data_IF_642211358570
#
_entry.id   IF_642211358570
#
_cell.length_a   1.000
_cell.length_b   1.000
_cell.length_c   1.000
_cell.angle_alpha   90.00
_cell.angle_beta   90.00
_cell.angle_gamma   90.00
#
_symmetry.space_group_name_H-M   'P 1'
#
loop_
_entity.id
_entity.type
_entity.pdbx_description
1 polymer ?
#
# COMPACT_ATOMS: atom_id res chain seq x y z
N UNK A 1 -66.16 6.49 -6.87
CA UNK A 1 -65.20 5.59 -5.86
C UNK A 1 -63.60 5.72 -6.46
N UNK A 2 -63.40 6.28 -7.98
CA UNK A 2 -62.62 7.09 -8.42
C UNK A 2 -62.00 8.02 -8.16
N UNK A 3 -62.32 9.06 -7.89
CA UNK A 3 -61.55 10.33 -7.56
C UNK A 3 -60.27 10.33 -6.31
N UNK A 4 -60.61 9.21 -5.51
CA UNK A 4 -59.49 9.87 -4.22
C UNK A 4 -58.47 9.04 -4.48
N UNK A 5 -58.49 8.13 -5.67
CA UNK A 5 -56.88 7.55 -6.02
C UNK A 5 -56.05 8.31 -6.32
N UNK A 6 -56.36 9.47 -7.31
CA UNK A 6 -55.60 10.40 -7.92
C UNK A 6 -54.90 11.38 -6.64
N UNK A 7 -55.67 11.57 -6.11
CA UNK A 7 -55.00 12.66 -4.96
C UNK A 7 -54.12 12.61 -3.69
N UNK A 8 -54.30 10.60 -3.62
CA UNK A 8 -52.83 10.90 -2.82
C UNK A 8 -51.57 9.87 -3.63
N UNK A 9 -51.80 9.68 -5.08
CA UNK A 9 -50.67 9.24 -5.71
C UNK A 9 -49.73 10.51 -6.07
N UNK A 10 -50.31 12.35 -6.31
CA UNK A 10 -49.25 13.02 -5.86
C UNK A 10 -48.05 13.14 -4.82
N UNK A 11 -48.50 12.74 -3.84
CA UNK A 11 -47.77 13.22 -2.45
C UNK A 11 -46.72 12.23 -2.73
N UNK A 12 -47.49 11.32 -2.88
CA UNK A 12 -46.88 9.61 -3.04
C UNK A 12 -45.47 9.94 -3.89
N UNK A 13 -45.95 10.18 -5.39
CA UNK A 13 -44.85 10.80 -6.33
C UNK A 13 -44.05 11.62 -5.76
N UNK A 14 -43.99 12.92 -5.23
CA UNK A 14 -42.99 13.84 -4.62
C UNK A 14 -42.28 13.25 -3.55
N UNK A 15 -42.79 12.60 -3.17
CA UNK A 15 -42.08 11.78 -1.59
C UNK A 15 -41.16 10.89 -2.45
N UNK A 16 -41.84 10.02 -3.62
CA UNK A 16 -40.58 9.04 -3.82
C UNK A 16 -39.57 9.42 -4.78
N UNK A 17 -39.46 10.98 -5.50
CA UNK A 17 -38.76 11.71 -6.08
C UNK A 17 -37.93 12.33 -5.07
N UNK A 18 -38.40 12.97 -4.11
CA UNK A 18 -37.29 13.52 -3.39
C UNK A 18 -36.22 12.73 -2.94
N UNK A 19 -35.99 11.70 -2.26
CA UNK A 19 -34.75 11.19 -2.30
C UNK A 19 -34.25 10.92 -3.43
N UNK A 20 -34.20 10.31 -4.98
CA UNK A 20 -33.26 10.78 -5.69
C UNK A 20 -33.13 11.63 -5.95
N UNK A 21 -34.21 12.68 -6.16
CA UNK A 21 -33.61 13.94 -6.49
C UNK A 21 -32.82 14.79 -5.28
N UNK A 22 -33.05 15.01 -4.12
CA UNK A 22 -31.51 15.17 -2.65
C UNK A 22 -30.76 14.30 -2.83
N UNK A 23 -30.84 12.98 -3.61
CA UNK A 23 -29.11 12.07 -3.74
C UNK A 23 -28.43 12.58 -5.29
N UNK A 24 -29.51 13.38 -6.14
CA UNK A 24 -28.82 13.78 -7.34
C UNK A 24 -28.17 15.39 -7.02
N UNK A 25 -28.66 16.15 -6.22
CA UNK A 25 -28.04 17.74 -5.80
C UNK A 25 -27.37 17.20 -5.22
N UNK A 26 -27.31 16.37 -4.10
CA UNK A 26 -25.69 15.92 -3.41
C UNK A 26 -24.80 15.11 -3.88
N UNK A 27 -24.91 14.63 -5.46
CA UNK A 27 -23.77 14.10 -5.88
C UNK A 27 -23.39 15.32 -6.91
N UNK A 28 -23.93 16.45 -7.56
CA UNK A 28 -23.93 17.07 -7.93
C UNK A 28 -22.74 18.40 -7.47
N UNK A 29 -23.25 18.36 -6.21
CA UNK A 29 -22.55 19.46 -5.18
C UNK A 29 -21.05 18.23 -4.98
N UNK A 30 -20.96 17.40 -4.71
CA UNK A 30 -19.73 16.87 -4.23
C UNK A 30 -18.92 16.70 -5.48
N UNK A 31 -19.32 16.11 -6.54
CA UNK A 31 -18.76 16.66 -7.83
C UNK A 31 -18.16 17.87 -7.87
N UNK A 32 -18.93 19.19 -8.06
CA UNK A 32 -18.73 20.83 -8.02
C UNK A 32 -17.45 20.91 -7.11
N UNK A 33 -17.37 20.36 -5.70
CA UNK A 33 -16.89 20.68 -4.49
C UNK A 33 -15.16 19.79 -5.12
N UNK A 34 -15.25 18.22 -5.58
CA UNK A 34 -14.45 18.08 -6.11
C UNK A 34 -13.19 18.95 -7.31
N UNK A 35 -14.17 19.16 -8.18
CA UNK A 35 -13.90 19.82 -8.98
C UNK A 35 -12.51 21.24 -8.76
N UNK A 36 -13.50 21.56 -8.03
CA UNK A 36 -12.86 23.44 -7.71
C UNK A 36 -12.23 22.60 -6.85
N UNK A 37 -11.86 22.00 -5.56
CA UNK A 37 -10.80 21.57 -4.41
C UNK A 37 -9.47 21.00 -5.74
N UNK A 38 -10.06 19.91 -6.93
CA UNK A 38 -8.67 19.66 -7.17
C UNK A 38 -8.22 20.88 -7.97
N UNK A 39 -8.57 21.33 -8.81
CA UNK A 39 -7.76 22.85 -9.16
C UNK A 39 -7.26 23.54 -8.30
N UNK A 40 -7.47 24.12 -7.14
CA UNK A 40 -6.86 24.50 -6.19
C UNK A 40 -5.69 23.72 -5.56
N UNK A 41 -5.65 22.54 -5.70
CA UNK A 41 -4.90 21.42 -5.21
C UNK A 41 -3.58 21.18 -6.34
N UNK A 42 -4.03 22.04 -7.67
CA UNK A 42 -3.03 21.95 -8.73
C UNK A 42 -3.37 21.08 -9.60
N UNK A 43 -4.15 20.11 -9.45
CA UNK A 43 -4.61 18.81 -10.53
C UNK A 43 -5.65 19.04 -10.74
N UNK A 44 -5.53 18.88 -12.43
CA UNK A 44 -6.35 18.73 -13.59
C UNK A 44 -7.82 17.73 -12.74
N UNK A 45 -8.75 18.19 -13.24
CA UNK A 45 -9.97 17.61 -12.94
C UNK A 45 -10.28 16.52 -13.51
N UNK A 46 -10.17 15.49 -13.70
CA UNK A 46 -10.17 14.47 -14.37
C UNK A 46 -11.24 13.39 -13.63
N UNK A 47 -11.90 12.83 -14.87
CA UNK A 47 -12.91 11.77 -14.39
C UNK A 47 -12.46 11.01 -12.90
N UNK A 48 -11.13 10.30 -13.21
CA UNK A 48 -10.35 9.57 -12.36
C UNK A 48 -10.58 10.41 -10.90
N UNK A 49 -9.41 11.57 -11.04
CA UNK A 49 -9.41 12.52 -10.10
C UNK A 49 -10.64 12.86 -9.35
N UNK A 50 -11.71 13.38 -9.60
CA UNK A 50 -12.78 13.35 -9.14
C UNK A 50 -13.66 12.12 -8.41
N UNK A 51 -13.20 10.64 -8.89
CA UNK A 51 -13.78 9.79 -8.51
C UNK A 51 -13.12 9.19 -6.92
N UNK A 52 -11.41 9.48 -7.45
CA UNK A 52 -10.45 9.19 -6.01
C UNK A 52 -10.68 9.84 -5.06
N UNK A 53 -11.48 11.46 -5.36
CA UNK A 53 -11.65 12.52 -4.25
C UNK A 53 -12.79 12.30 -3.44
N UNK A 54 -14.06 11.36 -4.41
CA UNK A 54 -15.45 11.43 -3.29
C UNK A 54 -15.46 10.26 -3.10
N UNK A 55 -14.42 9.28 -3.28
CA UNK A 55 -13.88 7.95 -2.20
C UNK A 55 -13.47 8.19 -1.34
N UNK A 56 -12.39 9.16 -1.37
CA UNK A 56 -11.59 9.32 -0.34
C UNK A 56 -12.43 10.31 0.93
N UNK A 57 -13.45 10.71 0.92
CA UNK A 57 -14.46 11.79 1.37
C UNK A 57 -15.44 10.62 2.12
N UNK A 58 -15.60 9.67 1.54
CA UNK A 58 -16.96 8.43 1.81
C UNK A 58 -16.51 7.31 2.09
N UNK A 59 -15.54 7.19 2.57
CA UNK A 59 -15.16 5.43 3.35
C UNK A 59 -15.72 5.45 4.78
N UNK A 60 -17.60 5.06 4.58
CA UNK A 60 -17.77 4.98 6.04
C UNK A 60 -16.72 4.57 6.76
N UNK A 61 -16.52 4.98 7.93
CA UNK A 61 -16.02 4.21 9.37
C UNK A 61 -17.41 3.10 9.48
N UNK A 62 -16.54 1.68 9.16
CA UNK A 62 -17.49 0.61 9.06
C UNK A 62 -18.40 0.90 10.58
N UNK A 63 -19.48 1.21 10.49
CA UNK A 63 -20.37 1.29 11.96
C UNK A 63 -20.33 -0.35 12.83
N UNK A 64 -19.76 -0.08 13.28
CA UNK A 64 -19.27 -1.09 14.16
C UNK A 64 -20.21 -2.24 14.59
N UNK A 65 -20.69 -3.32 14.03
CA UNK A 65 -21.87 -4.01 13.80
C UNK A 65 -21.45 -4.72 15.35
N UNK A 66 -22.25 -5.23 16.14
CA UNK A 66 -22.11 -6.20 17.27
C UNK A 66 -21.59 -7.58 16.08
N UNK A 67 -20.00 -8.54 16.85
CA UNK A 67 -19.37 -9.23 16.00
C UNK A 67 -20.25 -10.27 15.39
N UNK A 68 -20.40 -10.55 14.40
CA UNK A 68 -21.52 -11.66 13.91
C UNK A 68 -20.63 -12.62 14.38
N UNK A 69 -21.26 -13.92 15.34
CA UNK A 69 -20.11 -15.37 14.58
C UNK A 69 -19.33 -15.28 13.44
N UNK A 70 -18.23 -15.37 13.56
CA UNK A 70 -17.79 -14.91 12.29
C UNK A 70 -17.46 -16.57 11.74
N UNK A 71 -18.00 -17.07 10.71
CA UNK A 71 -18.03 -18.58 9.81
C UNK A 71 -16.49 -18.80 10.18
N UNK A 72 -16.65 -20.47 10.47
CA UNK A 72 -15.34 -20.78 10.46
C UNK A 72 -14.46 -20.77 9.14
N UNK A 73 -13.26 -20.46 8.99
CA UNK A 73 -12.61 -20.47 7.94
C UNK A 73 -12.48 -21.51 7.52
N UNK A 74 -12.54 -21.28 5.96
CA UNK A 74 -12.50 -22.26 4.84
C UNK A 74 -10.80 -23.16 4.91
N UNK A 75 -10.84 -24.14 4.56
CA UNK A 75 -9.43 -24.56 4.05
C UNK A 75 -8.99 -24.30 2.88
N UNK A 76 -7.68 -23.68 2.82
CA UNK A 76 -7.29 -23.59 1.64
C UNK A 76 -6.46 -24.54 1.44
N UNK A 77 -6.82 -24.74 -0.33
CA UNK A 77 -6.17 -25.94 -0.66
C UNK A 77 -4.95 -25.81 -1.16
N UNK A 78 -3.65 -26.23 -0.72
CA UNK A 78 -2.23 -26.29 -1.01
C UNK A 78 -1.84 -26.03 -2.40
N UNK A 79 -2.87 -26.18 -3.47
CA UNK A 79 -2.66 -25.95 -5.38
C UNK A 79 -2.91 -25.19 -5.13
N UNK A 80 -3.87 -23.99 -4.41
CA UNK A 80 -4.63 -22.50 -4.38
C UNK A 80 -3.11 -21.87 -4.89
N UNK A 81 -3.60 -21.06 -6.23
CA UNK A 81 -2.41 -20.21 -6.54
C UNK A 81 -2.46 -18.91 -5.58
N UNK A 82 -1.45 -18.51 -5.18
CA UNK A 82 -1.02 -17.19 -4.56
C UNK A 82 -0.65 -15.77 -5.68
N UNK A 83 0.31 -16.54 -6.09
CA UNK A 83 0.62 -15.88 -7.50
C UNK A 83 1.30 -16.47 -8.87
N UNK A 84 1.98 -15.69 -9.87
CA UNK A 84 2.72 -16.67 -10.56
C UNK A 84 3.34 -17.57 -10.57
N UNK A 85 4.17 -17.28 -9.35
CA UNK A 85 5.58 -17.96 -8.49
C UNK A 85 5.23 -19.11 -7.41
N UNK A 86 3.92 -18.99 -6.69
CA UNK A 86 3.87 -19.46 -5.41
C UNK A 86 2.26 -19.88 -5.80
N UNK A 87 2.21 -20.70 -4.69
CA UNK A 87 0.82 -21.78 -4.41
C UNK A 87 0.83 -21.57 -2.87
N UNK A 88 -0.27 -21.70 -2.03
CA UNK A 88 -0.24 -21.59 -0.74
C UNK A 88 0.37 -22.85 0.51
N UNK A 89 0.60 -23.63 -0.66
CA UNK A 89 1.49 -25.22 0.04
C UNK A 89 3.07 -24.49 0.43
N UNK A 90 3.77 -23.71 -0.84
CA UNK A 90 4.86 -23.02 -0.84
C UNK A 90 4.85 -22.33 0.36
N UNK A 91 3.98 -21.42 0.91
CA UNK A 91 3.45 -20.49 1.91
C UNK A 91 3.63 -21.15 2.73
N UNK A 92 2.76 -21.69 3.21
CA UNK A 92 2.59 -22.84 4.66
C UNK A 92 3.77 -23.89 4.39
N UNK A 93 5.01 -23.61 5.28
CA UNK A 93 5.92 -24.33 5.46
C UNK A 93 5.40 -25.31 6.83
N UNK A 94 5.33 -26.74 7.28
CA UNK A 94 4.87 -26.98 8.25
C UNK A 94 3.61 -26.51 8.77
N UNK A 95 2.45 -26.27 8.20
CA UNK A 95 1.15 -25.98 8.61
C UNK A 95 1.38 -24.32 9.14
N UNK A 96 2.69 -23.35 8.93
CA UNK A 96 3.28 -21.99 8.95
C UNK A 96 3.33 -21.10 8.17
N UNK A 97 2.70 -20.24 8.17
CA UNK A 97 3.12 -19.04 7.60
C UNK A 97 3.77 -17.77 8.28
N UNK A 98 4.43 -17.62 7.88
CA UNK A 98 5.33 -16.87 8.76
C UNK A 98 5.69 -14.95 7.73
N UNK A 99 5.29 -14.20 8.61
CA UNK A 99 5.12 -12.69 8.02
C UNK A 99 6.23 -11.50 8.98
N UNK A 100 7.38 -11.30 8.47
CA UNK A 100 8.30 -10.51 9.34
C UNK A 100 8.26 -9.53 8.86
N UNK A 101 7.53 -8.30 10.06
CA UNK A 101 7.00 -6.56 9.83
C UNK A 101 8.33 -6.25 10.21
N UNK A 102 9.50 -5.03 9.61
CA UNK A 102 9.78 -4.01 10.15
C UNK A 102 9.39 -2.83 9.80
N UNK A 103 9.50 -1.89 11.13
CA UNK A 103 8.53 -0.54 10.72
C UNK A 103 9.71 0.61 11.34
N UNK A 104 10.14 1.41 10.46
CA UNK A 104 11.06 2.52 10.53
C UNK A 104 10.45 3.60 11.05
N UNK A 105 9.66 3.21 12.61
CA UNK A 105 9.37 4.42 13.47
C UNK A 105 10.03 4.39 15.10
N UNK A 106 10.36 5.45 15.62
CA UNK A 106 10.47 5.33 16.90
C UNK A 106 8.94 4.97 17.71
N UNK A 107 8.00 5.43 17.72
CA UNK A 107 7.05 4.97 18.27
C UNK A 107 6.12 3.80 17.42
N UNK A 108 5.31 2.84 17.83
CA UNK A 108 4.78 2.07 16.42
C UNK A 108 3.40 3.01 16.37
N UNK A 109 2.99 2.81 15.44
CA UNK A 109 1.19 3.31 15.11
C UNK A 109 0.63 2.26 16.43
N UNK A 110 -1.09 2.96 16.66
CA UNK A 110 -1.60 2.26 17.22
C UNK A 110 -2.07 1.27 16.70
N UNK A 111 -3.16 0.02 17.82
CA UNK A 111 -3.57 -1.15 17.37
C UNK A 111 -2.53 -1.95 16.18
N UNK A 112 -1.37 -1.90 16.48
CA UNK A 112 -0.39 -2.60 15.42
C UNK A 112 -0.35 -4.20 16.75
N UNK A 113 -0.34 -3.65 18.05
CA UNK A 113 -0.39 -4.64 19.28
C UNK A 113 -1.51 -5.93 18.75
N UNK A 114 -2.55 -5.95 18.24
CA UNK A 114 -3.52 -6.51 17.83
C UNK A 114 -3.51 -7.10 16.75
N UNK A 115 -2.48 -6.97 15.87
CA UNK A 115 -2.05 -7.78 14.96
C UNK A 115 -0.56 -8.90 15.18
N UNK A 116 -0.30 -8.55 16.07
CA UNK A 116 0.88 -9.47 15.96
C UNK A 116 0.52 -11.17 16.91
N UNK A 117 1.33 -11.54 16.14
CA UNK A 117 1.13 -13.29 16.95
C UNK A 117 0.75 -14.00 15.86
N UNK A 118 0.14 -15.10 16.35
CA UNK A 118 -0.41 -16.30 15.69
C UNK A 118 -2.49 -15.98 15.09
N UNK A 119 -2.38 -16.12 13.87
CA UNK A 119 -3.84 -16.12 12.91
C UNK A 119 -4.08 -17.28 12.61
N UNK A 120 -5.72 -18.04 13.02
CA UNK A 120 -6.30 -18.81 12.47
C UNK A 120 -5.97 -18.60 10.65
N UNK A 121 -5.63 -19.82 9.80
CA UNK A 121 -5.99 -19.93 8.46
C UNK A 121 -6.59 -20.77 7.95
N UNK A 122 -7.52 -21.43 8.30
CA UNK A 122 -8.22 -22.27 8.14
C UNK A 122 -7.85 -24.13 8.97
N UNK A 123 -8.32 -24.92 9.13
CA UNK A 123 -7.75 -26.22 10.11
C UNK A 123 -6.70 -26.38 9.44
N UNK A 124 -5.94 -26.44 10.94
CA UNK A 124 -4.74 -26.89 10.92
C UNK A 124 -3.39 -25.92 10.55
N UNK A 125 -3.78 -24.55 10.27
CA UNK A 125 -2.85 -23.92 8.82
C UNK A 125 -2.92 -22.20 10.18
N UNK A 126 -2.12 -21.73 10.45
CA UNK A 126 -1.80 -20.51 11.37
C UNK A 126 -0.48 -19.70 10.24
N UNK A 127 -1.37 -18.26 10.47
CA UNK A 127 -0.24 -17.18 9.90
C UNK A 127 0.23 -16.48 11.45
N UNK A 128 1.93 -16.53 11.50
CA UNK A 128 2.38 -15.53 12.62
C UNK A 128 2.96 -14.53 11.78
N UNK A 129 2.43 -13.35 12.25
CA UNK A 129 2.42 -11.65 11.92
C UNK A 129 4.18 -11.85 13.35
N UNK A 130 5.34 -10.94 12.79
CA UNK A 130 5.87 -10.90 13.84
C UNK A 130 6.65 -9.67 13.92
N UNK A 131 6.67 -8.33 14.54
CA UNK A 131 7.57 -7.11 14.31
C UNK A 131 8.87 -7.30 14.25
N UNK A 132 9.74 -6.76 13.42
CA UNK A 132 11.28 -6.82 13.42
C UNK A 132 11.58 -5.56 13.96
N UNK A 133 12.89 -5.70 14.84
CA UNK A 133 12.81 -4.36 15.70
C UNK A 133 14.30 -4.27 15.19
N UNK A 134 15.05 -4.72 14.86
CA UNK A 134 16.91 -5.13 14.64
C UNK A 134 16.49 -4.71 12.89
N UNK A 135 18.16 -4.06 12.58
CA UNK A 135 18.40 -4.34 10.76
C UNK A 135 18.56 -5.83 10.93
N UNK A 136 19.37 -6.67 11.75
CA UNK A 136 19.84 -8.64 11.60
C UNK A 136 18.48 -8.97 11.75
N UNK A 137 17.31 -8.61 12.09
CA UNK A 137 15.97 -9.39 12.17
C UNK A 137 15.43 -9.26 10.90
N UNK A 138 15.13 -8.06 10.59
CA UNK A 138 14.81 -7.72 9.21
C UNK A 138 15.90 -8.59 8.17
N UNK A 139 17.36 -8.96 8.02
CA UNK A 139 17.85 -9.45 7.61
C UNK A 139 17.90 -11.14 7.52
N UNK A 140 17.77 -11.31 8.71
CA UNK A 140 17.52 -13.05 9.22
C UNK A 140 16.24 -13.39 8.60
N UNK A 141 14.78 -12.23 8.48
CA UNK A 141 14.10 -12.28 7.89
C UNK A 141 13.42 -12.96 6.58
N UNK A 142 14.27 -12.07 5.68
CA UNK A 142 14.79 -12.81 4.43
C UNK A 142 14.93 -14.37 4.27
N UNK A 143 15.78 -14.51 4.90
CA UNK A 143 16.11 -16.22 4.61
C UNK A 143 14.91 -17.13 5.38
N UNK A 144 14.19 -17.05 6.70
CA UNK A 144 13.28 -17.63 7.46
C UNK A 144 12.05 -17.54 6.98
N UNK A 145 11.83 -15.81 6.86
CA UNK A 145 9.87 -16.03 6.85
C UNK A 145 9.57 -15.95 5.00
N UNK A 146 8.38 -16.33 5.30
CA UNK A 146 7.28 -16.72 3.93
C UNK A 146 7.54 -15.47 3.23
N UNK A 147 6.94 -14.02 4.14
CA UNK A 147 6.48 -13.07 3.62
C UNK A 147 7.43 -11.98 4.39
N UNK A 148 8.10 -11.09 4.10
CA UNK A 148 8.55 -9.86 4.24
C UNK A 148 8.05 -8.93 3.87
N UNK A 149 7.73 -7.64 5.09
CA UNK A 149 7.28 -6.53 4.95
C UNK A 149 7.76 -5.29 5.37
N UNK A 150 8.48 -4.20 4.81
CA UNK A 150 9.40 -3.08 5.19
C UNK A 150 8.40 -2.01 5.16
N UNK A 151 7.79 -1.20 6.20
CA UNK A 151 7.21 -0.16 6.45
C UNK A 151 8.63 1.23 6.76
N UNK A 152 8.56 2.43 5.84
CA UNK A 152 9.63 3.30 5.97
C UNK A 152 9.90 4.20 4.83
N UNK A 153 10.61 4.88 5.59
CA UNK A 153 10.79 5.48 4.45
C UNK A 153 11.64 5.53 3.89
N UNK A 154 11.89 5.22 2.28
CA UNK A 154 13.11 5.47 1.10
C UNK A 154 13.63 6.74 1.72
N UNK A 155 15.25 6.60 1.48
CA UNK A 155 16.06 7.81 1.43
C UNK A 155 16.21 8.05 0.10
N UNK A 156 15.49 8.27 -0.75
CA UNK A 156 14.96 9.18 -1.72
C UNK A 156 15.69 8.18 -2.94
N UNK A 157 15.40 6.91 -2.77
CA UNK A 157 16.45 5.89 -3.57
C UNK A 157 17.24 5.34 -3.70
N UNK A 158 17.67 5.36 -1.75
CA UNK A 158 19.29 4.46 -1.64
C UNK A 158 19.23 3.34 -0.62
N UNK A 159 17.52 2.76 -0.85
CA UNK A 159 17.26 2.07 -0.28
C UNK A 159 17.11 1.77 1.31
N UNK A 160 17.03 0.53 2.23
CA UNK A 160 16.22 0.17 3.46
C UNK A 160 17.28 1.28 4.32
N UNK A 161 16.39 1.91 5.20
CA UNK A 161 17.12 2.94 6.20
C UNK A 161 17.24 2.20 7.16
N UNK A 162 18.09 2.31 8.02
CA UNK A 162 18.16 2.11 10.11
C UNK A 162 17.58 3.08 10.35
N UNK A 163 17.21 3.05 12.46
CA UNK A 163 17.31 4.30 12.73
C UNK A 163 18.72 4.74 12.82
N UNK A 164 19.01 6.32 13.10
CA UNK A 164 20.24 6.64 12.67
C UNK A 164 21.31 6.10 14.20
N UNK A 165 20.51 5.42 15.11
CA UNK A 165 21.61 5.32 16.83
C UNK A 165 22.01 4.12 16.35
N UNK A 166 21.67 3.25 14.99
CA UNK A 166 22.37 2.19 14.67
C UNK A 166 23.91 2.36 14.33
N UNK A 167 24.16 3.68 13.96
CA UNK A 167 25.49 3.39 12.86
C UNK A 167 25.44 2.75 11.42
N UNK A 168 24.60 2.40 11.07
CA UNK A 168 24.83 1.03 10.24
C UNK A 168 24.55 2.07 8.66
N UNK A 169 25.19 1.35 7.83
CA UNK A 169 24.78 2.47 6.14
C UNK A 169 23.69 1.87 5.86
N UNK A 170 22.87 2.40 5.17
CA UNK A 170 21.59 1.82 4.33
C UNK A 170 22.19 0.56 3.65
N UNK A 171 20.69 -0.46 2.90
CA UNK A 171 21.08 -1.44 2.16
C UNK A 171 20.66 -0.59 1.18
N UNK A 172 21.92 -0.79 -0.16
CA UNK A 172 21.39 -0.03 -1.30
C UNK A 172 20.92 -0.77 -1.99
N UNK A 173 20.03 -0.48 -3.13
CA UNK A 173 18.57 -0.80 -3.46
C UNK A 173 18.03 -0.53 -5.04
N UNK A 174 18.61 0.73 -5.23
CA UNK A 174 18.44 1.80 -6.37
C UNK A 174 19.64 1.41 -7.83
N UNK A 175 18.83 1.62 -8.59
CA UNK A 175 19.20 1.78 -10.10
C UNK A 175 19.35 3.08 -11.10
N UNK A 176 20.16 3.52 -11.44
CA UNK A 176 19.75 4.76 -12.27
C UNK A 176 18.86 5.16 -12.39
N UNK A 177 19.38 6.63 -11.68
CA UNK A 177 18.41 7.56 -11.59
C UNK A 177 17.46 7.82 -9.94
N UNK A 178 17.69 7.69 -8.97
CA UNK A 178 17.56 8.02 -7.67
C UNK A 178 17.73 9.39 -7.44
N UNK A 179 16.07 9.78 -7.40
CA UNK A 179 15.91 11.20 -6.97
C UNK A 179 16.53 11.98 -5.30
N UNK A 180 17.24 12.60 -4.84
CA UNK A 180 17.98 12.72 -3.81
C UNK A 180 18.14 14.51 -3.88
N UNK A 181 18.06 14.98 -2.54
CA UNK A 181 18.17 16.61 -2.03
C UNK A 181 19.88 16.56 -2.76
N UNK A 182 20.26 17.82 -3.23
CA UNK A 182 21.74 18.30 -3.27
C UNK A 182 22.68 17.84 -1.95
N UNK A 183 21.81 18.13 -0.90
CA UNK A 183 22.70 18.11 0.71
C UNK A 183 22.87 15.94 1.16
N UNK A 184 21.97 15.77 0.16
CA UNK A 184 22.05 14.07 0.35
C UNK A 184 22.92 13.37 -0.70
N UNK A 185 23.99 14.21 -1.27
CA UNK A 185 24.46 13.82 -1.88
C UNK A 185 25.92 12.90 -1.26
N UNK A 186 26.65 11.65 -1.53
CA UNK A 186 27.82 11.37 -1.03
C UNK A 186 28.83 11.66 -1.89
N UNK A 187 30.25 11.39 -1.77
CA UNK A 187 31.14 11.03 -2.60
C UNK A 187 31.07 10.56 -3.82
N UNK A 188 30.80 9.02 -3.50
CA UNK A 188 30.58 8.16 -4.17
C UNK A 188 29.57 7.97 -5.22
N UNK A 189 28.64 9.05 -4.91
CA UNK A 189 27.42 8.60 -5.67
C UNK A 189 27.33 9.52 -7.40
N UNK A 190 27.31 9.16 -8.24
CA UNK A 190 27.40 9.37 -9.62
C UNK A 190 26.07 10.57 -9.85
N UNK A 191 26.41 11.68 -9.92
CA UNK A 191 25.23 12.75 -10.39
C UNK A 191 25.25 12.36 -12.29
N UNK A 192 23.75 12.26 -12.27
CA UNK A 192 22.94 11.88 -13.79
C UNK A 192 22.13 13.18 -14.13
N UNK A 193 21.76 13.91 -13.26
CA UNK A 193 21.00 15.47 -13.82
C UNK A 193 20.37 16.00 -12.59
N UNK A 194 20.53 17.59 -12.20
CA UNK A 194 20.28 18.44 -11.19
C UNK A 194 19.34 18.76 -11.61
N UNK A 195 17.85 18.91 -11.06
CA UNK A 195 16.51 19.58 -11.23
C UNK A 195 16.50 21.25 -10.52
N UNK A 196 15.84 21.84 -10.70
CA UNK A 196 15.61 23.13 -10.64
C UNK A 196 14.98 23.84 -8.91
N UNK A 197 14.48 22.34 -8.72
CA UNK A 197 14.10 22.74 -7.26
C UNK A 197 14.81 21.72 -6.60
N UNK A 198 15.68 21.97 -6.70
CA UNK A 198 17.05 21.52 -5.79
C UNK A 198 17.40 20.17 -4.82
N UNK A 199 16.64 19.26 -5.97
CA UNK A 199 16.78 17.67 -5.93
C UNK A 199 17.94 17.51 -6.87
N UNK A 200 18.58 16.24 -6.66
CA UNK A 200 19.64 15.96 -7.85
C UNK A 200 19.01 14.23 -8.39
N UNK A 201 19.66 13.69 -9.80
CA UNK A 201 19.15 12.31 -9.77
C UNK A 201 20.74 11.74 -10.10
N UNK A 202 21.17 10.74 -9.28
CA UNK A 202 21.81 10.29 -9.40
C UNK A 202 22.08 8.18 -10.03
N UNK A 203 23.29 7.92 -9.62
CA UNK A 203 23.14 6.54 -10.47
C UNK A 203 22.92 5.78 -9.06
N UNK A 204 22.28 4.78 -9.10
CA UNK A 204 22.01 4.17 -7.57
C UNK A 204 23.22 2.69 -7.54
N UNK A 205 23.41 3.01 -6.38
CA UNK A 205 23.92 0.78 -6.27
C UNK A 205 23.01 0.29 -5.68
N UNK A 206 23.16 -1.30 -7.01
CA UNK A 206 23.02 -2.74 -6.48
C UNK A 206 23.45 -3.23 -5.80
N UNK A 207 24.82 -3.12 -5.10
CA UNK A 207 25.92 -4.04 -5.12
C UNK A 207 25.70 -4.12 -3.66
N UNK A 208 24.56 -3.51 -2.93
CA UNK A 208 24.01 -4.09 -1.20
C UNK A 208 23.40 -5.43 -1.33
N UNK A 209 22.44 -5.84 -2.35
CA UNK A 209 21.41 -6.85 -2.55
C UNK A 209 22.57 -8.05 -3.31
N UNK A 210 23.61 -8.18 -3.65
CA UNK A 210 24.53 -9.57 -3.84
C UNK A 210 24.60 -9.97 -2.49
N UNK A 211 24.87 -9.93 -1.46
CA UNK A 211 25.02 -10.32 -0.42
C UNK A 211 23.86 -10.94 0.70
N UNK A 212 22.86 -10.41 0.02
CA UNK A 212 21.49 -10.59 0.99
C UNK A 212 20.99 -12.37 0.17
N UNK A 213 20.85 -13.23 1.88
CA UNK A 213 20.29 -14.51 1.45
C UNK A 213 18.92 -14.25 1.78
N UNK A 214 18.27 -14.31 0.51
CA UNK A 214 17.04 -14.07 0.37
C UNK A 214 16.10 -15.35 -0.23
N UNK A 215 15.11 -16.06 0.62
CA UNK A 215 14.40 -16.97 0.43
C UNK A 215 12.96 -16.95 0.90
N UNK A 216 12.71 -15.80 1.02
CA UNK A 216 11.17 -15.74 1.09
C UNK A 216 10.64 -15.38 -0.27
N UNK A 217 9.16 -15.87 -0.28
CA UNK A 217 8.36 -16.08 -1.49
C UNK A 217 8.02 -13.98 -1.91
N UNK A 218 7.93 -13.17 -0.63
CA UNK A 218 7.44 -12.20 -0.73
C UNK A 218 8.19 -11.44 -0.53
N UNK A 219 8.33 -10.17 -0.56
CA UNK A 219 9.17 -9.07 0.01
C UNK A 219 8.08 -7.76 -0.51
N UNK A 220 7.59 -7.20 0.27
CA UNK A 220 6.84 -5.96 0.49
C UNK A 220 7.60 -4.47 0.74
N UNK A 221 8.38 -3.69 -0.17
CA UNK A 221 8.99 -2.83 0.54
C UNK A 221 7.79 -1.52 0.54
N UNK A 222 7.28 -1.44 1.27
CA UNK A 222 5.99 -0.18 1.57
C UNK A 222 6.60 0.72 2.37
N UNK A 223 6.67 1.95 1.37
CA UNK A 223 7.71 3.32 1.64
C UNK A 223 7.56 4.41 0.79
N UNK A 224 8.13 5.30 1.07
CA UNK A 224 7.75 6.57 0.31
C UNK A 224 8.48 6.73 -1.24
N UNK A 225 7.81 6.28 -1.81
CA UNK A 225 8.56 6.19 -3.33
C UNK A 225 9.04 5.82 -3.69
N UNK A 226 8.74 4.35 -4.28
CA UNK A 226 9.62 3.22 -4.10
C UNK A 226 9.46 2.57 -5.32
N UNK A 227 8.20 2.29 -5.80
CA UNK A 227 7.95 1.62 -7.48
C UNK A 227 9.34 2.03 -8.26
N UNK A 228 9.12 3.43 -8.84
CA UNK A 228 9.99 4.06 -9.67
C UNK A 228 11.22 3.43 -10.01
N UNK A 229 12.10 2.96 -8.44
CA UNK A 229 13.45 2.56 -7.95
C UNK A 229 14.19 1.17 -8.03
N UNK A 230 12.94 1.00 -7.11
CA UNK A 230 13.32 -0.47 -6.67
C UNK A 230 12.66 -1.62 -7.02
N UNK A 231 12.02 -2.16 -8.19
CA UNK A 231 11.07 -3.07 -8.35
C UNK A 231 12.04 -4.08 -9.35
N UNK A 232 12.57 -2.98 -10.17
CA UNK A 232 13.53 -3.52 -11.19
C UNK A 232 14.69 -4.10 -10.74
N UNK A 233 15.29 -4.07 -9.78
CA UNK A 233 16.27 -4.09 -8.99
C UNK A 233 16.31 -5.64 -8.61
N UNK A 234 15.18 -5.36 -7.39
CA UNK A 234 14.90 -6.15 -6.92
C UNK A 234 14.85 -8.00 -7.54
N UNK A 235 13.97 -7.76 -8.44
CA UNK A 235 13.49 -8.51 -9.66
C UNK A 235 14.79 -9.12 -10.27
N UNK A 236 15.73 -8.28 -10.78
CA UNK A 236 17.05 -8.25 -11.49
C UNK A 236 17.85 -9.55 -10.66
N UNK A 237 17.91 -8.82 -9.29
CA UNK A 237 18.49 -10.19 -8.48
C UNK A 237 17.88 -11.32 -7.27
N UNK A 238 16.60 -10.95 -7.74
CA UNK A 238 15.97 -11.64 -6.73
C UNK A 238 14.40 -12.09 -7.88
N UNK A 239 14.50 -13.09 -9.19
CA UNK A 239 13.52 -13.21 -10.08
C UNK A 239 12.62 -13.94 -9.54
N UNK A 240 12.59 -14.77 -8.40
CA UNK A 240 11.36 -15.96 -7.63
C UNK A 240 10.83 -15.11 -6.88
N UNK A 241 11.23 -14.14 -6.40
CA UNK A 241 10.82 -13.20 -5.13
C UNK A 241 9.99 -12.38 -5.85
N UNK A 242 8.22 -12.26 -5.26
CA UNK A 242 7.42 -11.29 -5.45
C UNK A 242 7.52 -10.49 -4.64
N UNK A 243 7.51 -9.31 -5.73
CA UNK A 243 7.82 -7.80 -4.94
C UNK A 243 6.89 -6.91 -5.25
N UNK A 244 6.34 -6.32 -4.18
CA UNK A 244 5.02 -5.43 -3.88
C UNK A 244 5.86 -3.96 -3.64
N UNK A 245 5.46 -2.67 -4.23
CA UNK A 245 6.32 -1.72 -4.11
C UNK A 245 4.80 -0.83 -3.71
N UNK A 246 5.42 0.36 -3.22
CA UNK A 246 4.67 1.30 -2.98
C UNK A 246 5.01 2.20 -3.97
N UNK A 247 4.27 2.74 -5.06
CA UNK A 247 4.41 4.33 -5.57
C UNK A 247 4.65 5.39 -5.15
N UNK A 248 3.66 5.87 -4.19
CA UNK A 248 3.27 7.16 -3.14
C UNK A 248 3.18 7.10 -1.51
N UNK A 249 3.46 6.48 -0.66
CA UNK A 249 2.92 6.81 0.61
C UNK A 249 3.65 7.46 1.50
N UNK A 250 3.17 8.58 1.54
CA UNK A 250 3.60 9.56 2.73
C UNK A 250 3.91 9.17 4.25
N UNK A 251 2.73 8.38 4.39
CA UNK A 251 2.28 8.00 5.67
C UNK A 251 2.33 6.62 5.76
N UNK A 252 3.26 5.49 5.54
CA UNK A 252 3.21 4.58 5.49
C UNK A 252 3.34 3.37 6.80
N UNK A 253 3.90 4.31 7.57
CA UNK A 253 3.73 3.84 8.73
C UNK A 253 3.04 4.19 9.43
N UNK A 254 1.91 5.07 9.33
CA UNK A 254 0.79 5.04 9.98
C UNK A 254 -0.45 4.54 9.11
N UNK A 255 -0.68 3.92 7.98
CA UNK A 255 -1.13 3.21 7.19
C UNK A 255 -0.99 1.31 7.54
N UNK A 256 0.23 1.14 8.32
CA UNK A 256 0.58 0.07 8.47
C UNK A 256 -0.69 -1.15 9.27
N UNK A 257 -1.32 -0.61 10.34
CA UNK A 257 -2.17 -1.56 10.69
C UNK A 257 -3.46 -1.75 9.76
N UNK A 258 -4.09 -1.31 8.73
CA UNK A 258 -4.96 -1.13 7.93
C UNK A 258 -4.28 -2.52 6.83
N UNK A 259 -2.79 -1.70 6.61
CA UNK A 259 -2.12 -2.65 5.49
C UNK A 259 -2.49 -3.89 5.84
N UNK A 260 -1.30 -4.27 7.25
CA UNK A 260 -1.39 -5.73 8.12
C UNK A 260 -2.91 -6.16 8.14
N UNK A 261 -3.67 -5.45 8.08
CA UNK A 261 -5.29 -6.03 8.51
C UNK A 261 -5.71 -6.83 7.05
N UNK A 262 -5.12 -6.11 6.27
CA UNK A 262 -5.81 -6.56 4.48
C UNK A 262 -4.88 -7.69 4.06
N UNK A 263 -3.70 -7.93 4.46
CA UNK A 263 -3.10 -8.71 4.36
C UNK A 263 -3.14 -10.00 4.72
N UNK A 264 -3.38 -9.91 6.13
CA UNK A 264 -4.09 -11.10 7.21
C UNK A 264 -5.53 -11.58 6.78
N UNK A 265 -6.41 -10.63 6.19
CA UNK A 265 -7.91 -11.19 5.65
C UNK A 265 -7.71 -11.56 4.59
N UNK A 266 -6.83 -10.98 3.60
CA UNK A 266 -6.70 -12.19 2.08
C UNK A 266 -5.85 -13.55 2.15
N UNK A 267 -5.14 -13.16 3.06
CA UNK A 267 -4.15 -14.30 3.36
C UNK A 267 -4.88 -15.49 3.94
N UNK A 268 -6.19 -15.28 5.18
CA UNK A 268 -6.82 -16.51 5.74
C UNK A 268 -7.75 -16.76 4.92
N UNK A 269 -7.98 -15.73 3.71
CA UNK A 269 -9.57 -16.02 2.73
C UNK A 269 -8.86 -17.23 1.60
N UNK A 270 -7.88 -16.90 0.94
CA UNK A 270 -6.96 -17.98 0.31
C UNK A 270 -6.95 -16.92 -0.85
N UNK A 271 -6.76 -15.33 -0.90
CA UNK A 271 -6.84 -14.62 -2.07
C UNK A 271 -5.32 -14.41 -2.47
N UNK A 272 -5.33 -14.31 -3.80
CA UNK A 272 -4.15 -14.24 -4.19
C UNK A 272 -3.54 -13.10 -4.43
N UNK A 273 -2.64 -13.00 -4.37
CA UNK A 273 -1.31 -11.43 -4.13
C UNK A 273 -1.60 -10.57 -4.84
N UNK A 274 -2.92 -10.95 -6.35
CA UNK A 274 -3.30 -9.44 -7.31
C UNK A 274 -4.83 -9.08 -6.60
N UNK A 275 -5.44 -9.79 -6.11
CA UNK A 275 -6.87 -9.58 -5.23
C UNK A 275 -6.59 -8.69 -3.72
N UNK A 276 -5.53 -9.17 -3.11
CA UNK A 276 -4.60 -8.57 -1.48
C UNK A 276 -4.43 -7.22 -2.50
N UNK A 277 -3.39 -6.47 -3.35
CA UNK A 277 -2.79 -5.76 -4.23
C UNK A 277 -3.97 -4.60 -4.56
N UNK A 278 -5.22 -5.37 -5.15
CA UNK A 278 -6.30 -4.72 -5.09
C UNK A 278 -7.29 -4.12 -4.48
N UNK A 279 -7.56 -4.95 -3.03
CA UNK A 279 -7.97 -4.74 -1.54
C UNK A 279 -7.23 -3.15 -1.40
N UNK A 280 -6.01 -3.39 -1.01
CA UNK A 280 -4.98 -2.34 -0.49
C UNK A 280 -5.25 -1.16 -1.15
N UNK A 281 -5.44 -1.20 -2.86
CA UNK A 281 -5.48 0.11 -3.81
C UNK A 281 -7.28 0.78 -3.56
N UNK A 282 -8.41 -0.11 -3.55
CA UNK A 282 -9.40 0.14 -3.01
C UNK A 282 -9.28 0.89 -2.35
N UNK A 283 -8.50 0.77 -1.14
CA UNK A 283 -8.73 1.31 0.63
C UNK A 283 -7.90 2.16 0.62
N UNK A 284 -7.29 2.83 -0.13
CA UNK A 284 -6.04 4.19 -0.17
C UNK A 284 -6.16 5.23 -1.32
N UNK A 285 -7.63 5.08 -1.50
CA UNK A 285 -7.89 6.19 -2.82
C UNK A 285 -7.27 7.60 -2.16
N UNK A 286 -7.32 8.45 -1.03
CA UNK A 286 -7.18 9.38 0.18
C UNK A 286 -5.40 9.29 -0.85
N UNK A 287 -4.47 8.33 -0.21
CA UNK A 287 -3.01 8.29 -0.59
C UNK A 287 -2.66 8.38 -1.95
N UNK A 288 -3.13 7.80 -2.87
CA UNK A 288 -2.93 7.89 -4.38
C UNK A 288 -2.87 9.43 -4.73
N UNK A 289 -4.71 9.89 -4.36
CA UNK A 289 -4.67 11.19 -4.96
C UNK A 289 -3.44 11.93 -3.97
N UNK A 290 -3.05 12.30 -3.25
CA UNK A 290 -1.77 12.91 -2.34
C UNK A 290 -0.62 12.56 -3.16
N UNK A 291 -0.21 11.43 -3.75
CA UNK A 291 0.80 11.12 -4.06
C UNK A 291 0.78 11.95 -5.61
N UNK A 292 -0.40 11.58 -6.48
CA UNK A 292 -0.61 13.01 -7.31
C UNK A 292 -0.02 14.75 -7.53
N UNK A 293 -0.81 14.74 -6.13
CA UNK A 293 -0.64 15.85 -5.50
C UNK A 293 0.74 16.37 -5.51
N UNK A 294 1.92 15.55 -4.64
CA UNK A 294 3.01 15.94 -4.64
C UNK A 294 3.71 15.71 -5.61
N UNK A 295 3.38 14.99 -6.79
CA UNK A 295 4.19 14.94 -8.34
C UNK A 295 4.19 15.97 -8.64
N UNK A 296 2.80 16.68 -8.95
CA UNK A 296 2.63 17.96 -9.62
C UNK A 296 2.99 18.96 -8.88
N UNK A 297 3.21 19.39 -7.38
CA UNK A 297 3.36 20.29 -6.98
C UNK A 297 4.59 20.53 -6.31
N UNK A 298 4.95 19.11 -5.52
CA UNK A 298 6.32 19.48 -5.01
C UNK A 298 7.68 18.96 -5.72
N UNK A 299 7.05 17.52 -6.67
CA UNK A 299 8.90 16.88 -7.51
C UNK A 299 8.74 17.66 -8.99
N UNK A 300 7.78 18.37 -9.31
CA UNK A 300 7.20 19.03 -10.86
C UNK A 300 7.85 18.01 -11.87
N UNK A 301 6.63 16.61 -11.21
CA UNK A 301 6.80 15.54 -12.37
C UNK A 301 5.63 15.30 -12.59
N UNK A 302 4.92 15.79 -14.15
CA UNK A 302 3.81 15.93 -14.34
C UNK A 302 2.99 14.83 -15.76
N UNK A 303 4.68 14.10 -15.88
CA UNK A 303 4.42 12.98 -16.74
C UNK A 303 3.93 11.22 -15.97
N UNK A 304 3.95 11.59 -14.22
CA UNK A 304 4.11 10.08 -13.77
C UNK A 304 3.44 10.28 -12.43
N UNK A 305 1.90 10.67 -12.52
CA UNK A 305 0.74 10.36 -11.84
C UNK A 305 0.51 8.92 -11.33
N UNK A 306 0.21 8.31 -10.40
CA UNK A 306 0.23 7.01 -9.88
C UNK A 306 -0.87 7.09 -10.12
N UNK A 307 -1.51 5.15 -10.91
CA UNK A 307 -2.64 4.88 -11.35
C UNK A 307 -3.10 4.01 -9.90
N UNK A 308 -2.28 3.95 -9.27
CA UNK A 308 -2.02 2.50 -8.10
C UNK A 308 -1.21 2.80 -6.96
N UNK A 309 -1.47 3.22 -5.66
CA UNK A 309 -0.46 3.00 -4.55
C UNK A 309 0.44 1.97 -4.59
N UNK A 310 -0.04 0.26 -4.85
CA UNK A 310 0.50 -0.71 -4.41
C UNK A 310 0.35 -1.62 -6.36
N UNK A 311 2.01 -1.69 -6.26
CA UNK A 311 2.32 -2.25 -7.34
C UNK A 311 2.86 -3.71 -7.29
N UNK A 312 2.43 -4.98 -7.78
CA UNK A 312 3.22 -6.60 -8.06
C UNK A 312 3.67 -6.34 -9.12
#
# INVERSE_FOLDING_TARGET
MLRLAGLLALPAIIYALRQPIESGITHLVARRTARQTLITWGLTPTRENIHLYLTSHHTPAPATPAPLPSPPLPAIPPDTPFSSHWRYGDLFRNHRLSIGVYILAPALPDGLDTLLGDHPAGPGNTITLRLLRTRQELLDSFARDSIVLYFGHANFGKGIIFPPHSGDAPIPMGRDTLLIPERHLAPEDTVIARLDNGLIRIRGGADGLKNLNVQCNLFGYLGCRTDLYFRDIWQAHFPRVDFVATTYVTHSIAAAPAILHTWLTGLQRGHSLAAIIHDLNQNQSAEILFGRINETTRYHNPATHPAQLFTH
#
